data_IF_763212074108
#
_entry.id   IF_763212074108
#
_cell.length_a   1.000
_cell.length_b   1.000
_cell.length_c   1.000
_cell.angle_alpha   90.00
_cell.angle_beta   90.00
_cell.angle_gamma   90.00
#
_symmetry.space_group_name_H-M   'P 1'
#
loop_
_entity.id
_entity.type
_entity.pdbx_description
1 polymer ?
#
# COMPACT_ATOMS: atom_id res chain seq x y z
N UNK A 1 1.27 -34.10 -8.81
CA UNK A 1 0.02 -34.99 -9.62
C UNK A 1 -1.41 -34.53 -9.29
N UNK A 2 -1.77 -34.04 -10.36
CA UNK A 2 -3.35 -33.42 -11.12
C UNK A 2 -4.70 -33.20 -9.71
N UNK A 3 -4.99 -32.11 -9.87
CA UNK A 3 -6.70 -31.87 -9.12
C UNK A 3 -6.85 -30.35 -10.09
N UNK A 4 -6.62 -30.15 -11.09
CA UNK A 4 -7.46 -29.33 -11.89
C UNK A 4 -8.58 -29.12 -12.06
N UNK A 5 -9.69 -28.58 -10.87
CA UNK A 5 -10.76 -28.80 -11.49
C UNK A 5 -11.34 -27.53 -12.10
N UNK A 6 -12.14 -27.81 -13.82
CA UNK A 6 -13.09 -26.62 -14.26
C UNK A 6 -13.85 -26.34 -13.81
N UNK A 7 -13.48 -24.75 -13.08
CA UNK A 7 -14.52 -24.03 -12.58
C UNK A 7 -15.31 -23.08 -14.24
N UNK A 8 -16.49 -23.46 -14.33
CA UNK A 8 -17.13 -23.19 -16.03
C UNK A 8 -17.12 -21.40 -15.29
N UNK A 9 -17.06 -20.43 -16.69
CA UNK A 9 -16.92 -19.06 -17.07
C UNK A 9 -18.64 -19.02 -16.50
N UNK A 10 -19.64 -19.46 -16.70
CA UNK A 10 -20.69 -19.14 -16.57
C UNK A 10 -21.19 -18.64 -14.82
N UNK A 11 -20.34 -18.59 -13.60
CA UNK A 11 -20.93 -18.08 -13.09
C UNK A 11 -19.88 -16.66 -12.23
N UNK A 12 -19.05 -16.24 -13.41
CA UNK A 12 -18.68 -14.63 -12.81
C UNK A 12 -19.38 -13.47 -13.98
N UNK A 13 -19.90 -12.66 -13.71
CA UNK A 13 -20.17 -11.53 -14.29
C UNK A 13 -18.84 -11.19 -14.88
N UNK A 14 -18.82 -11.16 -16.17
CA UNK A 14 -17.82 -10.50 -17.29
C UNK A 14 -16.65 -9.53 -16.56
N UNK A 15 -15.45 -10.05 -16.00
CA UNK A 15 -14.40 -9.45 -16.19
C UNK A 15 -13.92 -9.92 -17.18
N UNK A 16 -14.25 -9.41 -18.42
CA UNK A 16 -13.34 -9.32 -19.15
C UNK A 16 -12.03 -9.31 -19.56
N UNK A 17 -11.04 -9.28 -19.87
CA UNK A 17 -9.59 -9.13 -19.52
C UNK A 17 -9.26 -8.45 -21.13
N UNK A 18 -10.45 -7.51 -21.54
CA UNK A 18 -10.05 -6.62 -22.66
C UNK A 18 -11.05 -5.30 -22.79
N UNK A 19 -10.94 -4.78 -21.58
CA UNK A 19 -11.80 -3.52 -21.02
C UNK A 19 -10.23 -2.77 -21.72
N UNK A 20 -10.75 -1.88 -23.05
CA UNK A 20 -9.82 -0.71 -23.31
C UNK A 20 -9.27 0.12 -22.20
N UNK A 21 -9.99 0.47 -20.75
CA UNK A 21 -9.03 0.91 -19.78
C UNK A 21 -8.37 0.27 -19.11
N UNK A 22 -8.72 -0.92 -19.24
CA UNK A 22 -7.82 -2.13 -18.83
C UNK A 22 -6.73 -2.48 -19.56
N UNK A 23 -6.67 -2.48 -20.54
CA UNK A 23 -5.50 -2.73 -21.76
C UNK A 23 -4.79 -1.71 -21.75
N UNK A 24 -5.51 0.01 -21.72
CA UNK A 24 -4.54 1.30 -22.41
C UNK A 24 -3.42 1.22 -20.36
N UNK A 25 -4.24 0.95 -19.18
CA UNK A 25 -3.69 0.25 -17.59
C UNK A 25 -2.55 -0.59 -18.37
N UNK A 26 -2.21 -1.37 -18.75
CA UNK A 26 -1.40 -2.12 -18.80
C UNK A 26 -0.14 -1.72 -20.08
N UNK A 27 -0.58 -0.97 -20.97
CA UNK A 27 0.19 -0.35 -22.32
C UNK A 27 1.64 0.76 -21.14
N UNK A 28 0.49 1.79 -20.24
CA UNK A 28 1.40 2.58 -19.73
C UNK A 28 2.19 1.94 -18.29
N UNK A 29 1.79 0.98 -17.86
CA UNK A 29 2.50 0.05 -16.84
C UNK A 29 3.80 -0.12 -17.45
N UNK A 30 3.74 -0.56 -18.81
CA UNK A 30 4.28 -1.38 -19.69
C UNK A 30 5.78 -0.33 -20.05
N UNK A 31 4.97 0.81 -20.20
CA UNK A 31 5.89 2.01 -20.89
C UNK A 31 7.37 2.35 -19.36
N UNK A 32 6.70 2.02 -18.26
CA UNK A 32 7.50 1.92 -16.96
C UNK A 32 8.57 0.74 -16.90
N UNK A 33 7.97 -0.27 -16.32
CA UNK A 33 8.15 -1.06 -16.49
C UNK A 33 9.37 -2.13 -16.69
N UNK A 34 9.19 -2.05 -18.03
CA UNK A 34 9.89 -2.62 -19.28
C UNK A 34 10.98 -1.59 -19.34
N UNK A 35 10.74 -0.72 -19.10
CA UNK A 35 12.36 0.62 -19.59
C UNK A 35 13.19 0.42 -18.95
N UNK A 36 14.32 0.17 -19.16
CA UNK A 36 16.15 -0.48 -18.19
C UNK A 36 15.80 1.18 -17.16
N UNK A 37 15.52 2.26 -17.85
CA UNK A 37 16.22 3.60 -17.89
C UNK A 37 15.57 4.23 -16.33
N UNK A 38 13.62 3.86 -16.23
CA UNK A 38 12.93 3.99 -15.37
C UNK A 38 12.96 2.82 -14.24
N UNK A 39 13.51 1.74 -14.49
CA UNK A 39 13.64 1.04 -13.14
C UNK A 39 15.24 0.27 -12.81
N UNK A 40 15.26 0.63 -11.51
CA UNK A 40 16.70 0.52 -10.95
C UNK A 40 16.88 -1.04 -11.16
N UNK A 41 18.18 -1.85 -11.19
CA UNK A 41 18.49 -2.67 -11.66
C UNK A 41 17.91 -3.21 -13.10
N UNK A 42 16.88 -2.58 -13.47
CA UNK A 42 15.95 -2.80 -14.81
C UNK A 42 15.05 -3.85 -14.46
N UNK A 43 14.18 -4.28 -15.66
CA UNK A 43 13.30 -5.33 -15.68
C UNK A 43 13.08 -6.16 -14.70
N UNK A 44 14.75 -7.17 -14.84
CA UNK A 44 14.88 -8.27 -14.08
C UNK A 44 14.56 -7.84 -12.46
N UNK A 45 15.30 -6.65 -12.21
CA UNK A 45 15.47 -6.19 -10.92
C UNK A 45 13.68 -5.79 -10.18
N UNK A 46 13.11 -5.24 -11.34
CA UNK A 46 11.79 -5.06 -10.57
C UNK A 46 10.94 -6.18 -10.47
N UNK A 47 11.58 -7.53 -10.70
CA UNK A 47 11.08 -8.65 -10.73
C UNK A 47 11.11 -9.32 -9.22
N UNK A 48 12.70 -9.42 -8.65
CA UNK A 48 12.99 -10.34 -7.60
C UNK A 48 13.49 -9.30 -6.48
N UNK A 49 13.34 -7.99 -6.78
CA UNK A 49 13.72 -6.82 -5.70
C UNK A 49 12.62 -7.18 -4.07
N UNK A 50 13.54 -7.50 -3.26
CA UNK A 50 12.21 -7.80 -1.49
C UNK A 50 11.51 -6.69 -1.94
N UNK A 51 10.50 -6.48 -1.18
CA UNK A 51 8.98 -5.40 -1.39
C UNK A 51 10.18 -4.57 -0.22
N UNK A 52 10.78 -5.23 0.63
CA UNK A 52 11.65 -3.94 2.07
C UNK A 52 12.43 -3.57 1.22
N UNK A 53 12.86 -4.13 0.30
CA UNK A 53 14.90 -3.44 0.21
C UNK A 53 14.50 -2.28 -0.74
N UNK A 54 12.85 -2.96 -1.64
CA UNK A 54 12.77 -1.86 -2.96
C UNK A 54 13.28 -0.07 -2.51
N UNK A 55 12.77 0.54 -1.44
CA UNK A 55 13.29 1.92 -1.31
C UNK A 55 14.39 2.36 -1.20
N UNK A 56 15.48 1.57 -0.39
CA UNK A 56 16.90 1.88 -0.65
C UNK A 56 17.81 2.23 -1.68
N UNK A 57 17.24 2.30 -3.02
CA UNK A 57 17.99 2.62 -4.03
C UNK A 57 17.43 4.30 -4.00
N UNK A 58 16.61 4.71 -2.93
CA UNK A 58 16.66 6.07 -3.01
C UNK A 58 17.49 7.22 -2.09
N UNK A 59 18.33 5.85 -1.35
CA UNK A 59 18.95 6.63 -0.02
C UNK A 59 20.87 6.24 -0.41
N UNK A 60 20.87 5.78 -1.79
CA UNK A 60 22.12 5.84 -2.05
C UNK A 60 22.60 7.06 -2.29
N UNK A 61 24.42 7.32 -2.35
CA UNK A 61 24.94 8.39 -3.24
C UNK A 61 26.42 7.96 -4.03
N UNK A 62 25.90 8.58 -5.27
CA UNK A 62 24.38 9.12 -5.43
C UNK A 62 23.12 8.54 -5.85
N UNK A 63 21.92 9.42 -5.31
CA UNK A 63 20.62 7.75 -5.45
C UNK A 63 21.01 7.20 -7.05
N UNK A 64 20.38 6.01 -6.50
CA UNK A 64 19.94 4.88 -7.65
C UNK A 64 18.66 5.30 -7.90
N UNK A 65 17.45 5.79 -7.19
CA UNK A 65 16.05 6.04 -7.61
C UNK A 65 15.76 7.46 -6.84
N UNK A 66 14.79 7.87 -7.95
CA UNK A 66 14.48 9.35 -7.50
C UNK A 66 12.84 9.42 -6.76
N UNK A 67 12.29 8.02 -6.83
CA UNK A 67 10.78 8.01 -7.17
C UNK A 67 10.59 6.14 -6.59
N UNK A 68 10.28 6.13 -5.64
CA UNK A 68 9.27 5.01 -5.34
C UNK A 68 8.19 4.74 -4.92
N UNK A 69 7.42 3.86 -5.81
CA UNK A 69 5.67 3.42 -5.80
C UNK A 69 5.43 2.96 -4.77
N UNK A 70 4.89 2.39 -3.59
CA UNK A 70 4.32 1.96 -2.72
C UNK A 70 3.73 2.36 -1.81
N UNK A 71 2.49 1.65 -0.68
CA UNK A 71 1.76 1.17 0.24
C UNK A 71 2.58 2.19 1.21
N UNK A 72 2.04 3.16 2.29
CA UNK A 72 2.41 3.88 3.43
C UNK A 72 2.94 3.54 4.04
N UNK A 73 3.27 2.28 4.66
CA UNK A 73 3.29 1.29 5.65
C UNK A 73 5.12 1.43 4.89
N UNK A 74 6.03 1.20 4.16
CA UNK A 74 6.90 1.28 3.53
C UNK A 74 8.08 1.77 4.42
N UNK A 75 7.01 3.43 4.86
CA UNK A 75 8.25 3.82 6.02
C UNK A 75 8.62 3.43 6.96
N UNK A 76 8.15 2.13 7.35
CA UNK A 76 8.69 1.17 8.73
C UNK A 76 10.14 0.97 8.21
N UNK A 77 9.95 0.45 7.11
CA UNK A 77 11.30 -0.57 6.10
C UNK A 77 12.50 0.82 5.66
N UNK A 78 11.67 1.65 5.87
CA UNK A 78 12.98 2.97 5.72
C UNK A 78 13.55 3.46 6.67
N UNK A 79 12.92 3.12 8.00
CA UNK A 79 13.48 3.56 9.04
C UNK A 79 14.04 2.67 9.49
N UNK A 80 13.42 1.24 9.26
CA UNK A 80 14.26 0.03 9.72
C UNK A 80 16.21 -0.04 9.24
N UNK A 81 15.74 0.62 8.06
CA UNK A 81 17.42 0.12 7.17
C UNK A 81 18.31 1.42 7.49
N UNK A 82 17.39 3.08 7.39
CA UNK A 82 17.99 3.91 7.91
C UNK A 82 17.37 4.76 9.04
N UNK A 83 17.83 4.67 10.26
CA UNK A 83 17.05 4.69 11.64
C UNK A 83 17.61 6.34 11.77
N UNK A 84 18.53 6.63 11.23
CA UNK A 84 18.72 8.47 11.06
C UNK A 84 17.80 9.37 10.38
N UNK A 85 17.27 8.56 9.36
CA UNK A 85 16.29 9.83 8.54
C UNK A 85 15.19 10.41 9.43
N UNK A 86 14.90 11.41 8.97
CA UNK A 86 13.51 12.44 9.61
C UNK A 86 12.43 12.01 8.45
N UNK A 87 11.86 11.84 8.58
CA UNK A 87 10.51 11.44 7.88
C UNK A 87 9.84 13.20 7.54
N UNK A 88 9.59 13.90 6.67
CA UNK A 88 9.14 15.09 6.03
C UNK A 88 10.58 15.55 5.44
N UNK A 89 11.72 15.60 6.15
CA UNK A 89 12.76 16.26 6.08
C UNK A 89 13.85 15.29 4.75
N UNK A 90 14.11 14.65 5.18
CA UNK A 90 14.96 13.63 4.29
C UNK A 90 13.91 12.96 3.31
N UNK A 91 12.85 12.64 3.33
CA UNK A 91 12.13 11.73 2.53
C UNK A 91 10.57 12.15 2.71
N UNK A 92 9.71 12.64 1.70
CA UNK A 92 8.12 12.68 1.93
C UNK A 92 7.52 11.70 0.73
N UNK A 93 6.15 11.35 0.85
CA UNK A 93 5.54 11.03 -0.39
C UNK A 93 3.89 11.88 -1.21
N UNK A 94 4.15 11.64 -1.75
CA UNK A 94 2.44 12.48 -2.40
C UNK A 94 1.84 11.32 -3.18
N UNK A 95 0.26 12.00 -3.67
CA UNK A 95 -0.54 11.15 -3.99
C UNK A 95 0.19 10.64 -5.56
N UNK A 96 -0.19 9.32 -6.26
CA UNK A 96 -0.09 9.39 -7.38
C UNK A 96 -0.88 10.06 -7.71
N UNK A 97 0.09 10.82 -9.19
CA UNK A 97 -0.67 11.28 -10.35
C UNK A 97 -1.26 10.69 -10.93
N UNK A 98 -2.71 11.50 -11.34
CA UNK A 98 -3.82 10.27 -12.24
C UNK A 98 -3.50 10.96 -13.70
N UNK A 99 -3.75 9.68 -14.16
CA UNK A 99 -3.78 9.78 -15.80
C UNK A 99 -4.46 10.71 -16.26
N UNK A 100 -5.37 10.75 -16.09
CA UNK A 100 -6.45 12.10 -16.92
C UNK A 100 -6.78 13.08 -15.83
N UNK A 101 -7.03 14.44 -15.49
CA UNK A 101 -7.37 15.22 -14.47
C UNK A 101 -9.19 14.98 -14.10
N UNK A 102 -9.50 14.45 -15.85
CA UNK A 102 -10.85 14.24 -15.32
C UNK A 102 -11.28 13.34 -14.12
N UNK A 103 -10.49 12.39 -13.77
CA UNK A 103 -10.69 10.92 -12.74
C UNK A 103 -9.99 11.59 -11.52
N UNK A 104 -9.40 12.88 -11.27
CA UNK A 104 -9.70 13.73 -9.87
C UNK A 104 -7.99 12.49 -9.37
N UNK A 105 -7.84 12.75 -8.17
CA UNK A 105 -6.51 11.94 -7.41
C UNK A 105 -6.98 10.82 -7.18
N UNK A 106 -6.25 9.63 -7.55
CA UNK A 106 -6.19 8.40 -7.43
C UNK A 106 -6.10 8.19 -5.96
N UNK A 107 -6.70 7.22 -5.17
CA UNK A 107 -6.51 6.92 -3.86
C UNK A 107 -6.81 5.61 -3.93
N UNK A 108 -5.62 4.58 -3.71
CA UNK A 108 -5.31 3.13 -3.54
C UNK A 108 -5.53 2.91 -1.92
N UNK A 109 -7.08 2.23 -1.48
CA UNK A 109 -7.12 1.54 -0.21
C UNK A 109 -6.85 0.26 0.61
N UNK A 110 -6.05 -0.71 1.27
CA UNK A 110 -6.32 -1.57 1.79
C UNK A 110 -6.50 -2.03 3.30
N UNK A 111 -7.67 -2.77 3.64
CA UNK A 111 -7.81 -2.89 4.66
C UNK A 111 -7.58 -4.35 5.40
N UNK A 112 -7.08 -4.45 6.24
CA UNK A 112 -7.16 -5.61 7.09
C UNK A 112 -8.96 -6.11 7.63
N UNK A 113 -8.87 -7.08 7.20
CA UNK A 113 -10.24 -7.66 7.76
C UNK A 113 -10.16 -8.61 8.68
N UNK A 114 -10.87 -8.64 9.52
CA UNK A 114 -11.23 -9.45 10.60
C UNK A 114 -12.49 -10.18 10.42
N UNK A 115 -12.31 -11.78 10.56
CA UNK A 115 -13.61 -12.69 10.61
C UNK A 115 -13.20 -13.52 11.79
N UNK A 116 -14.87 -13.65 12.49
CA UNK A 116 -14.89 -14.88 13.36
C UNK A 116 -15.86 -16.09 12.41
N UNK A 117 -15.00 -17.19 12.65
CA UNK A 117 -15.89 -18.23 12.28
C UNK A 117 -16.75 -19.05 13.13
N UNK A 118 -16.37 -18.97 14.54
CA UNK A 118 -17.20 -19.59 15.69
C UNK A 118 -17.68 -18.30 16.52
N UNK A 119 -19.04 -18.45 16.69
CA UNK A 119 -19.46 -17.07 17.92
C UNK A 119 -19.32 -17.57 19.09
N UNK A 120 -18.38 -16.96 20.04
CA UNK A 120 -18.04 -17.41 21.14
C UNK A 120 -17.94 -16.46 21.83
N UNK A 121 -18.66 -16.12 23.46
CA UNK A 121 -18.08 -14.83 23.80
C UNK A 121 -16.80 -14.57 24.09
N UNK A 122 -16.29 -14.48 24.17
CA UNK A 122 -14.87 -14.66 24.27
C UNK A 122 -14.28 -14.06 22.80
N UNK A 123 -14.47 -14.88 21.35
CA UNK A 123 -13.91 -14.50 19.98
C UNK A 123 -15.17 -12.85 19.92
N UNK A 124 -16.20 -12.75 20.23
CA UNK A 124 -17.30 -11.32 20.45
C UNK A 124 -16.37 -10.22 21.04
N UNK A 125 -15.86 -10.61 22.21
CA UNK A 125 -15.37 -9.41 23.41
C UNK A 125 -13.89 -9.35 22.53
N UNK A 126 -13.24 -9.84 21.75
CA UNK A 126 -12.02 -9.91 21.18
C UNK A 126 -12.34 -8.68 19.59
N UNK A 127 -13.72 -9.47 19.17
CA UNK A 127 -13.89 -8.17 17.38
C UNK A 127 -14.45 -6.89 18.17
N UNK A 128 -14.88 -7.07 19.79
CA UNK A 128 -15.61 -5.60 20.42
C UNK A 128 -13.93 -4.57 20.14
N UNK A 129 -13.37 -5.60 20.60
CA UNK A 129 -11.83 -5.03 21.38
C UNK A 129 -11.21 -4.07 20.25
N UNK A 130 -10.73 -4.87 19.06
CA UNK A 130 -10.15 -4.97 17.97
C UNK A 130 -10.71 -3.23 17.42
N UNK A 131 -12.32 -3.86 16.98
CA UNK A 131 -12.38 -2.40 16.11
C UNK A 131 -12.67 -1.34 17.43
N UNK A 132 -12.35 -1.25 18.82
CA UNK A 132 -12.55 0.00 19.55
C UNK A 132 -11.79 1.15 19.43
N UNK A 133 -11.50 2.42 19.32
CA UNK A 133 -10.77 3.39 19.03
C UNK A 133 -9.77 3.02 20.01
N UNK A 134 -9.49 2.58 21.15
CA UNK A 134 -8.51 2.34 22.09
C UNK A 134 -7.32 1.43 21.24
N UNK A 135 -7.94 0.09 20.78
CA UNK A 135 -7.03 -0.51 20.16
C UNK A 135 -6.74 -0.27 18.68
N UNK A 136 -7.26 0.28 17.91
CA UNK A 136 -6.88 1.65 16.47
C UNK A 136 -5.68 2.08 16.62
N UNK A 137 -5.99 2.90 17.85
CA UNK A 137 -4.61 4.19 18.77
C UNK A 137 -3.53 2.94 18.71
N UNK A 138 -3.34 1.93 18.95
CA UNK A 138 -2.64 1.12 19.29
C UNK A 138 -2.04 0.12 18.12
N UNK A 139 -2.85 0.30 16.52
CA UNK A 139 -2.74 -0.45 15.99
C UNK A 139 -2.04 0.72 15.00
N UNK A 140 -2.37 2.28 14.83
CA UNK A 140 -1.93 2.94 13.97
C UNK A 140 -0.27 3.65 14.77
N UNK A 141 -0.23 3.76 16.22
CA UNK A 141 0.86 4.36 16.64
C UNK A 141 1.89 3.41 16.57
N UNK A 142 1.66 1.63 16.96
CA UNK A 142 3.20 0.87 16.99
C UNK A 142 2.88 0.53 15.14
N UNK A 143 2.54 0.27 14.79
CA UNK A 143 2.62 -0.58 13.45
C UNK A 143 2.56 1.02 12.23
N UNK A 144 2.45 2.03 11.83
CA UNK A 144 2.61 2.78 11.82
C UNK A 144 1.16 2.65 10.18
N UNK A 145 0.19 2.06 10.01
CA UNK A 145 -0.77 1.94 9.57
C UNK A 145 -1.75 2.83 10.10
N UNK A 146 -2.88 2.90 8.66
CA UNK A 146 -3.78 4.11 9.09
C UNK A 146 -4.94 3.10 9.32
N UNK A 147 -6.06 3.98 10.13
CA UNK A 147 -7.05 3.59 10.80
C UNK A 147 -8.67 3.74 10.22
N UNK A 148 -9.26 2.76 9.85
CA UNK A 148 -10.73 2.96 8.96
C UNK A 148 -11.60 3.52 10.18
N UNK A 149 -11.16 3.38 11.35
CA UNK A 149 -12.03 4.28 12.57
C UNK A 149 -12.08 5.40 12.63
N UNK A 150 -13.01 6.15 11.83
CA UNK A 150 -12.41 7.66 12.33
C UNK A 150 -12.91 8.31 13.55
N UNK A 151 -13.12 7.62 15.19
CA UNK A 151 -13.05 7.84 15.80
C UNK A 151 -11.90 7.57 16.87
N UNK A 152 -10.70 7.37 16.13
CA UNK A 152 -9.12 7.92 16.77
C UNK A 152 -9.09 9.38 16.83
N UNK A 153 -7.98 9.34 18.35
CA UNK A 153 -7.61 10.43 18.55
C UNK A 153 -6.20 10.36 16.95
N UNK A 154 -6.42 12.09 16.10
CA UNK A 154 -5.80 12.06 15.12
C UNK A 154 -4.20 12.23 15.39
N UNK A 155 -4.00 12.50 16.96
CA UNK A 155 -2.70 12.70 17.65
C UNK A 155 -2.26 11.60 18.09
N UNK A 156 -2.51 9.82 18.19
CA UNK A 156 -2.52 8.69 18.15
C UNK A 156 -1.42 8.27 17.02
N UNK A 157 -1.03 9.37 15.47
CA UNK A 157 -0.30 8.98 14.32
C UNK A 157 0.92 9.62 15.26
N UNK A 158 2.40 9.27 14.73
CA UNK A 158 3.38 9.64 15.05
C UNK A 158 3.70 10.32 14.87
N UNK A 159 3.76 10.54 13.45
CA UNK A 159 4.13 11.66 12.70
C UNK A 159 3.30 12.28 11.80
N UNK A 160 3.76 13.72 11.73
CA UNK A 160 2.89 14.51 10.27
C UNK A 160 2.99 13.54 9.27
N UNK A 161 3.85 12.55 8.77
CA UNK A 161 3.74 12.11 7.76
C UNK A 161 2.59 11.08 7.53
N UNK A 162 2.63 10.40 8.75
CA UNK A 162 1.67 9.64 8.52
C UNK A 162 0.04 10.30 9.06
N UNK A 163 0.15 11.74 9.76
CA UNK A 163 -0.96 12.48 9.06
C UNK A 163 -1.70 12.82 8.26
N UNK A 164 -0.52 13.35 7.31
CA UNK A 164 -0.68 14.00 6.12
C UNK A 164 -1.45 11.96 5.40
N UNK A 165 -1.08 11.34 5.21
CA UNK A 165 -1.17 9.98 4.65
C UNK A 165 -3.08 9.68 5.25
N UNK A 166 -3.33 9.85 6.42
CA UNK A 166 -4.72 9.24 7.07
C UNK A 166 -5.67 10.96 6.26
N UNK A 167 -4.71 11.75 5.73
CA UNK A 167 -6.37 12.99 5.03
C UNK A 167 -6.49 12.54 3.69
N UNK A 168 -5.17 11.92 3.09
CA UNK A 168 -5.99 11.96 1.98
C UNK A 168 -7.00 10.45 1.40
N UNK A 169 -6.97 9.86 2.57
CA UNK A 169 -8.35 8.41 2.67
C UNK A 169 -9.41 9.27 3.79
N UNK A 170 -9.87 10.77 3.62
CA UNK A 170 -10.87 11.22 4.52
C UNK A 170 -11.50 11.69 3.52
#
# INVERSE_FOLDING_TARGET
>A
SVGGGFIRPELFGVFSGFDDRVQRAFELFGQIALNEKYVYGGTNAELTINFGDSPDALFTSPPNAYMHRQATFIKSFILDHFPNLVPGEDFDFFPFPPIDPQYGLPALGAADLFAMFNDTPDARAFMEYIVSPEAQEIWVGELGKLSANKRINPAAYPDDLTRKAAKILS
#
